data_IF_141572811376
#
_entry.id   IF_141572811376
#
_cell.length_a   1.000
_cell.length_b   1.000
_cell.length_c   1.000
_cell.angle_alpha   90.00
_cell.angle_beta   90.00
_cell.angle_gamma   90.00
#
_symmetry.space_group_name_H-M   'P 1'
#
loop_
_entity.id
_entity.type
_entity.pdbx_description
1 polymer ?
#
# COMPACT_ATOMS: atom_id res chain seq x y z
N UNK A 1 -16.27 19.28 1.97
CA UNK A 1 -15.72 19.92 3.26
C UNK A 1 -14.23 18.90 3.20
N UNK A 2 -13.19 19.78 3.13
CA UNK A 2 -12.14 19.03 3.51
C UNK A 2 -11.47 19.34 4.73
N UNK A 3 -10.72 18.53 5.13
CA UNK A 3 -9.94 18.84 6.25
C UNK A 3 -8.62 18.00 6.71
N UNK A 4 -7.81 18.36 7.05
CA UNK A 4 -6.00 17.58 7.03
C UNK A 4 -6.05 17.10 8.74
N UNK A 5 -5.45 15.94 8.70
CA UNK A 5 -4.80 15.11 10.13
C UNK A 5 -3.49 14.44 9.43
N UNK A 6 -2.75 14.41 10.36
CA UNK A 6 -1.21 14.50 10.60
C UNK A 6 -1.20 14.01 11.91
N UNK A 7 0.02 12.48 11.76
CA UNK A 7 0.27 11.31 12.59
C UNK A 7 1.94 10.93 12.28
N UNK A 8 2.72 11.43 13.43
CA UNK A 8 3.79 10.87 13.16
C UNK A 8 3.66 9.02 13.52
N UNK A 9 4.29 7.87 12.72
CA UNK A 9 4.19 6.67 12.95
C UNK A 9 5.86 6.17 12.55
N UNK A 10 6.27 5.07 13.75
CA UNK A 10 7.76 4.75 14.00
C UNK A 10 8.11 4.11 13.42
N UNK A 11 8.69 3.15 12.67
CA UNK A 11 8.68 2.40 11.35
C UNK A 11 10.04 1.21 11.62
N UNK A 12 10.48 1.37 12.63
CA UNK A 12 11.79 0.26 12.86
C UNK A 12 11.53 -1.14 12.66
N UNK A 13 11.00 -1.54 13.77
CA UNK A 13 10.10 -2.73 13.23
C UNK A 13 9.66 -3.22 12.25
N UNK A 14 8.86 -2.30 11.41
CA UNK A 14 8.80 -2.25 9.62
C UNK A 14 9.96 -2.41 8.98
N UNK A 15 10.87 -2.02 8.81
CA UNK A 15 12.49 -1.86 8.32
C UNK A 15 12.97 -2.86 8.59
N UNK A 16 12.50 -3.71 9.82
CA UNK A 16 13.74 -4.68 10.48
C UNK A 16 12.72 -6.05 9.60
N UNK A 17 11.58 -6.10 9.80
CA UNK A 17 11.14 -7.07 9.07
C UNK A 17 10.86 -6.93 7.38
N UNK A 18 10.92 -5.99 7.23
CA UNK A 18 11.24 -5.47 5.40
C UNK A 18 12.43 -6.82 5.00
N UNK A 19 13.21 -6.22 5.93
CA UNK A 19 14.93 -6.67 5.67
C UNK A 19 15.05 -8.19 5.60
N UNK A 20 14.12 -8.59 6.72
CA UNK A 20 13.78 -10.18 6.96
C UNK A 20 13.11 -11.06 5.99
N UNK A 21 11.96 -10.32 5.44
CA UNK A 21 11.29 -10.97 4.34
C UNK A 21 12.13 -11.21 2.85
N UNK A 22 12.50 -9.83 2.64
CA UNK A 22 13.00 -9.74 1.44
C UNK A 22 14.75 -10.47 1.43
N UNK A 23 14.99 -10.74 2.69
CA UNK A 23 16.20 -12.35 2.48
C UNK A 23 15.73 -13.32 2.57
N UNK A 24 14.51 -13.87 2.76
CA UNK A 24 13.76 -14.81 2.88
C UNK A 24 13.15 -14.70 1.46
N UNK A 25 13.15 -14.39 0.18
CA UNK A 25 12.88 -14.38 -1.22
C UNK A 25 13.62 -15.38 -1.35
N UNK A 26 12.95 -16.72 -2.26
CA UNK A 26 13.30 -17.63 -3.14
C UNK A 26 14.01 -17.25 -4.24
N UNK A 27 14.81 -17.57 -4.67
CA UNK A 27 16.06 -17.38 -5.86
C UNK A 27 15.62 -18.09 -6.97
N UNK A 28 15.05 -17.40 -8.20
CA UNK A 28 14.96 -18.17 -9.35
C UNK A 28 16.05 -17.53 -10.20
N UNK A 29 16.43 -19.23 -11.25
CA UNK A 29 17.36 -18.36 -12.16
C UNK A 29 16.50 -18.18 -13.59
N UNK A 30 17.34 -16.70 -13.80
CA UNK A 30 16.39 -16.13 -15.29
C UNK A 30 17.65 -16.02 -16.07
N UNK A 31 17.43 -15.98 -17.89
CA UNK A 31 18.26 -15.61 -19.04
C UNK A 31 19.53 -14.34 -18.14
N UNK A 32 19.13 -14.02 -17.19
CA UNK A 32 19.76 -12.62 -16.83
C UNK A 32 20.92 -13.08 -15.80
N UNK A 33 20.45 -14.12 -15.11
CA UNK A 33 20.88 -14.28 -13.85
C UNK A 33 20.08 -14.82 -12.61
N UNK A 34 20.47 -15.00 -11.43
CA UNK A 34 19.80 -15.17 -9.94
C UNK A 34 19.44 -13.91 -9.53
N UNK A 35 17.84 -13.89 -9.81
CA UNK A 35 17.27 -12.96 -9.43
C UNK A 35 15.97 -13.18 -8.21
N UNK A 36 15.80 -12.25 -6.99
CA UNK A 36 15.00 -13.01 -5.61
C UNK A 36 13.41 -13.07 -6.21
N UNK A 37 12.71 -13.89 -5.90
CA UNK A 37 11.36 -13.69 -6.33
C UNK A 37 10.34 -13.23 -6.02
N UNK A 38 11.11 -11.92 -5.06
CA UNK A 38 9.96 -10.68 -4.82
C UNK A 38 11.02 -9.39 -4.48
N UNK A 39 10.57 -8.57 -4.11
CA UNK A 39 11.44 -7.66 -3.11
C UNK A 39 10.43 -6.48 -2.58
N UNK A 40 10.09 -6.93 -1.73
CA UNK A 40 9.09 -5.74 -0.60
C UNK A 40 10.12 -4.45 -0.68
N UNK A 41 8.99 -3.22 -0.54
CA UNK A 41 9.16 -2.00 -0.17
C UNK A 41 8.17 -1.45 0.61
N UNK A 42 8.66 -0.61 1.43
CA UNK A 42 8.08 0.32 2.59
C UNK A 42 6.40 0.54 1.65
N UNK A 43 6.45 1.03 0.47
CA UNK A 43 5.03 1.14 0.19
C UNK A 43 4.20 0.19 0.01
N UNK A 44 4.65 -1.28 -0.26
CA UNK A 44 3.89 -2.39 -0.44
C UNK A 44 3.12 -2.67 0.78
N UNK A 45 4.24 -2.56 2.05
CA UNK A 45 3.58 -2.34 3.55
C UNK A 45 2.69 -1.47 4.06
N UNK A 46 2.84 -0.32 3.41
CA UNK A 46 1.68 0.96 3.26
C UNK A 46 0.68 0.68 3.08
N UNK A 47 0.16 0.21 1.51
CA UNK A 47 -0.36 -0.49 1.27
C UNK A 47 -1.59 -1.89 1.76
N UNK A 48 -0.25 -2.29 2.50
CA UNK A 48 -1.20 -3.29 3.28
C UNK A 48 -1.91 -2.95 4.34
N UNK A 49 -1.22 -1.98 4.88
CA UNK A 49 -1.71 -1.42 5.97
C UNK A 49 -3.03 -0.71 5.61
N UNK A 50 -2.99 0.25 4.73
CA UNK A 50 -3.95 1.05 4.28
C UNK A 50 -5.02 0.28 4.18
N UNK A 51 -5.41 -1.04 3.66
CA UNK A 51 -6.37 -2.04 3.00
C UNK A 51 -6.79 -2.53 4.37
N UNK A 52 -6.21 -2.94 4.98
CA UNK A 52 -6.43 -3.68 6.83
C UNK A 52 -7.22 -1.98 7.18
N UNK A 53 -6.79 -0.87 7.37
CA UNK A 53 -7.87 0.03 8.16
C UNK A 53 -9.06 0.09 7.15
N UNK A 54 -9.04 0.85 5.79
CA UNK A 54 -9.85 0.74 5.73
C UNK A 54 -11.21 -0.39 6.10
N UNK A 55 -10.44 -1.83 5.72
CA UNK A 55 -11.69 -2.80 6.66
C UNK A 55 -12.29 -2.55 7.60
N UNK A 56 -11.14 -2.10 8.98
CA UNK A 56 -11.11 -1.74 10.08
C UNK A 56 -12.24 -0.89 10.61
N UNK A 57 -12.17 0.39 9.47
CA UNK A 57 -12.98 1.17 9.78
C UNK A 57 -13.65 1.45 8.15
N UNK A 58 -14.81 1.05 8.08
CA UNK A 58 -15.94 1.32 6.68
C UNK A 58 -16.19 2.61 6.55
N UNK A 59 -16.57 3.07 7.67
CA UNK A 59 -16.97 4.64 7.16
C UNK A 59 -15.62 5.58 6.61
N UNK A 60 -14.62 5.05 6.80
CA UNK A 60 -13.16 5.51 5.49
C UNK A 60 -13.21 5.23 4.31
N UNK A 61 -14.16 3.90 4.18
CA UNK A 61 -14.10 3.57 2.84
C UNK A 61 -14.98 3.27 2.01
N UNK A 62 -15.21 4.62 1.84
CA UNK A 62 -16.93 5.26 1.46
C UNK A 62 -17.09 6.12 0.52
N UNK A 63 -17.79 6.41 -0.44
CA UNK A 63 -18.32 7.26 -1.35
C UNK A 63 -19.58 8.02 -1.24
N UNK A 64 -19.86 8.95 -1.24
CA UNK A 64 -20.92 10.21 -1.59
C UNK A 64 -21.59 9.86 -2.60
N UNK A 65 -22.54 10.19 -2.75
CA UNK A 65 -23.36 9.91 -4.35
C UNK A 65 -24.49 11.55 -4.00
N UNK A 66 -25.58 11.37 -4.73
CA UNK A 66 -26.65 12.12 -4.98
C UNK A 66 -27.11 11.45 -4.05
N UNK A 67 -27.68 10.41 -3.85
CA UNK A 67 -28.48 9.67 -3.37
C UNK A 67 -28.73 9.15 -2.28
N UNK A 68 -27.03 8.84 -1.67
CA UNK A 68 -26.50 8.18 -0.67
C UNK A 68 -25.25 7.92 -0.16
N UNK A 69 -25.16 7.70 0.74
CA UNK A 69 -23.30 7.10 1.37
C UNK A 69 -23.35 4.85 0.80
N UNK A 70 -22.23 5.09 0.00
CA UNK A 70 -21.83 3.69 -0.77
C UNK A 70 -20.45 3.65 0.01
N UNK A 71 -20.68 2.11 1.04
CA UNK A 71 -19.87 1.50 2.13
C UNK A 71 -19.28 0.87 0.73
N UNK A 72 -17.85 0.35 0.77
CA UNK A 72 -17.28 -0.80 -0.11
C UNK A 72 -17.09 -1.67 0.99
N UNK A 73 -17.37 -3.07 0.27
CA UNK A 73 -16.76 -4.05 0.81
C UNK A 73 -15.42 -4.36 0.36
N UNK A 74 -14.75 -4.06 -0.35
CA UNK A 74 -13.26 -4.28 -0.91
C UNK A 74 -12.61 -3.35 -0.45
N UNK A 75 -11.19 -3.02 -0.21
CA UNK A 75 -10.46 -2.08 -0.15
C UNK A 75 -9.76 -1.84 -1.32
N UNK A 76 -9.74 -1.15 -2.13
CA UNK A 76 -9.26 -0.57 -3.27
C UNK A 76 -8.35 0.42 -3.13
N UNK A 77 -7.00 0.42 -3.27
CA UNK A 77 -6.15 1.32 -2.85
C UNK A 77 -5.51 2.15 -3.54
N UNK A 78 -5.72 3.08 -4.29
CA UNK A 78 -5.34 3.69 -5.72
C UNK A 78 -3.45 4.10 -4.74
N UNK A 79 -2.77 4.07 -5.67
CA UNK A 79 -1.25 4.64 -5.89
C UNK A 79 -0.36 5.34 -6.91
N UNK A 80 -0.65 6.99 -6.06
CA UNK A 80 -0.14 7.71 -7.23
C UNK A 80 1.28 7.32 -7.52
N UNK A 81 1.67 7.25 -9.31
CA UNK A 81 2.98 6.91 -9.77
C UNK A 81 3.33 8.12 -10.63
N UNK A 82 4.53 8.88 -10.34
CA UNK A 82 5.30 9.90 -10.61
C UNK A 82 5.42 9.02 -12.30
N UNK A 83 5.34 9.68 -13.90
CA UNK A 83 5.77 9.61 -14.95
C UNK A 83 6.24 10.41 -15.50
N UNK A 84 6.83 10.44 -16.66
CA UNK A 84 8.39 11.81 -17.20
C UNK A 84 7.10 13.09 -17.96
N UNK A 85 5.86 12.37 -17.48
CA UNK A 85 4.96 14.15 -17.74
C UNK A 85 3.53 14.19 -17.31
N UNK A 86 3.61 13.48 -15.81
CA UNK A 86 2.81 13.77 -14.68
C UNK A 86 2.25 12.91 -13.91
N UNK A 87 1.45 13.05 -12.94
CA UNK A 87 1.17 12.06 -12.02
C UNK A 87 0.03 11.36 -12.46
N UNK A 88 -0.08 9.95 -12.64
CA UNK A 88 -1.04 8.85 -12.34
C UNK A 88 -1.43 8.39 -11.18
N UNK A 89 -2.75 7.95 -10.70
CA UNK A 89 -3.15 7.05 -9.95
C UNK A 89 -3.55 5.80 -10.52
#
# INVERSE_FOLDING_TARGET
>A
PHFYLTLDCELDALLALRTQLNAAAPVKKTDKGEVPAYKLSVNDMVIKAMAMALMAVPDANASWTDSAMVKHRHADVGVAVSIPGGLIT
#
